data_IF_531130208176
#
_entry.id   IF_531130208176
#
_cell.length_a   1.000
_cell.length_b   1.000
_cell.length_c   1.000
_cell.angle_alpha   90.00
_cell.angle_beta   90.00
_cell.angle_gamma   90.00
#
_symmetry.space_group_name_H-M   'P 1'
#
loop_
_entity.id
_entity.type
_entity.pdbx_description
1 polymer ?
#
# COMPACT_ATOMS: atom_id res chain seq x y z
N UNK A 1 40.35 5.03 16.53
CA UNK A 1 39.03 5.04 16.02
C UNK A 1 39.16 4.15 14.62
N UNK A 2 38.37 2.59 14.02
CA UNK A 2 38.78 2.19 12.64
C UNK A 2 37.73 3.06 11.56
N UNK A 3 38.51 3.80 10.84
CA UNK A 3 38.03 4.77 9.54
C UNK A 3 37.07 3.78 9.24
N UNK A 4 35.51 3.89 8.94
CA UNK A 4 34.23 3.27 8.32
C UNK A 4 34.87 3.62 7.14
N UNK A 5 34.77 2.45 6.05
CA UNK A 5 34.71 2.90 4.47
C UNK A 5 33.51 3.48 3.64
N UNK A 6 34.03 4.56 3.77
CA UNK A 6 33.14 5.95 3.09
C UNK A 6 31.84 5.10 2.18
N UNK A 7 32.03 4.35 1.28
CA UNK A 7 30.76 3.44 0.68
C UNK A 7 29.99 2.87 1.66
N UNK A 8 30.54 1.71 2.67
CA UNK A 8 29.61 1.34 4.19
C UNK A 8 29.04 2.74 4.60
N UNK A 9 29.37 3.97 5.17
CA UNK A 9 28.96 4.95 5.57
C UNK A 9 27.69 5.84 4.90
N UNK A 10 28.38 5.59 3.37
CA UNK A 10 26.81 5.87 2.56
C UNK A 10 25.35 5.16 2.47
N UNK A 11 25.71 3.78 2.44
CA UNK A 11 24.85 2.56 2.19
C UNK A 11 24.43 2.71 3.71
N UNK A 12 24.90 2.42 4.88
CA UNK A 12 24.02 3.04 5.98
C UNK A 12 23.58 4.02 6.29
N UNK A 13 23.73 5.54 5.74
CA UNK A 13 22.87 6.75 5.79
C UNK A 13 21.37 6.73 4.88
N UNK A 14 22.36 5.99 3.80
CA UNK A 14 20.71 5.48 3.35
C UNK A 14 19.87 5.16 3.27
N UNK A 15 20.47 3.43 4.29
CA UNK A 15 19.54 2.48 4.40
C UNK A 15 18.41 3.70 6.49
N UNK A 16 18.65 4.19 6.91
CA UNK A 16 18.89 4.77 7.80
C UNK A 16 17.80 6.12 7.73
N UNK A 17 17.85 6.33 6.31
CA UNK A 17 16.97 7.62 5.96
C UNK A 17 15.34 7.06 5.63
N UNK A 18 15.44 5.53 5.43
CA UNK A 18 13.79 5.20 4.82
C UNK A 18 13.79 4.47 6.43
N UNK A 19 13.69 4.54 7.52
CA UNK A 19 12.76 3.32 8.37
C UNK A 19 11.96 3.15 7.71
N UNK A 20 11.87 1.13 8.53
CA UNK A 20 10.08 1.04 8.05
C UNK A 20 9.77 0.89 6.68
N UNK A 21 10.86 0.57 5.75
CA UNK A 21 10.26 0.42 4.21
C UNK A 21 9.59 -0.82 4.03
N UNK A 22 10.33 -2.20 4.79
CA UNK A 22 9.23 -3.37 4.86
C UNK A 22 8.06 -3.14 5.41
N UNK A 23 7.62 -2.29 5.98
CA UNK A 23 6.47 -2.30 7.52
C UNK A 23 5.42 -1.65 6.13
N UNK A 24 5.85 -0.47 5.59
CA UNK A 24 5.00 0.49 4.82
C UNK A 24 4.57 -0.66 3.30
N UNK A 25 5.17 -1.32 3.11
CA UNK A 25 4.91 -2.34 1.61
C UNK A 25 4.12 -3.18 2.68
N UNK A 26 4.43 -3.66 3.60
CA UNK A 26 3.45 -5.03 3.74
C UNK A 26 1.80 -4.18 4.26
N UNK A 27 1.92 -2.68 4.89
CA UNK A 27 0.49 -2.20 4.97
C UNK A 27 -0.23 -1.59 3.75
N UNK A 28 0.75 -1.68 2.53
CA UNK A 28 0.01 -1.16 1.53
C UNK A 28 -0.44 -2.46 0.87
N UNK A 29 0.34 -3.81 0.80
CA UNK A 29 -0.29 -4.90 0.22
C UNK A 29 -1.75 -5.22 0.79
N UNK A 30 -1.99 -5.12 2.28
CA UNK A 30 -2.61 -5.92 2.81
C UNK A 30 -3.96 -4.85 2.67
N UNK A 31 -3.56 -3.52 2.85
CA UNK A 31 -4.90 -2.69 2.49
C UNK A 31 -5.29 -2.71 0.82
N UNK A 32 -4.47 -2.93 -0.28
CA UNK A 32 -4.88 -2.93 -1.34
C UNK A 32 -5.84 -4.13 -1.44
N UNK A 33 -5.25 -5.63 -0.87
CA UNK A 33 -5.35 -6.74 -0.62
C UNK A 33 -7.38 -6.68 -0.11
N UNK A 34 -7.90 -5.97 1.00
CA UNK A 34 -8.59 -5.71 1.54
C UNK A 34 -9.46 -4.91 0.92
N UNK A 35 -8.93 -3.85 0.37
CA UNK A 35 -9.98 -2.95 -0.81
C UNK A 35 -10.29 -3.69 -2.06
N UNK A 36 -9.46 -4.66 -2.48
CA UNK A 36 -10.33 -5.88 -3.48
C UNK A 36 -11.18 -6.56 -3.29
N UNK A 37 -10.93 -6.94 -1.59
CA UNK A 37 -12.01 -8.37 -1.23
C UNK A 37 -13.51 -7.51 -0.28
N UNK A 38 -13.27 -6.14 -0.34
CA UNK A 38 -14.50 -5.87 -0.15
C UNK A 38 -15.58 -5.43 -1.53
N UNK A 39 -14.52 -5.25 -2.55
CA UNK A 39 -15.09 -4.48 -3.49
C UNK A 39 -15.58 -5.99 -4.56
N UNK A 40 -15.45 -6.98 -4.26
CA UNK A 40 -15.86 -8.24 -4.36
C UNK A 40 -16.84 -8.33 -4.02
N UNK A 41 -16.94 -8.39 -2.80
CA UNK A 41 -18.45 -8.49 -1.68
C UNK A 41 -19.74 -7.53 -2.21
N UNK A 42 -19.09 -6.25 -2.36
CA UNK A 42 -20.00 -4.83 -2.53
C UNK A 42 -20.39 -5.77 -4.31
N UNK A 43 -19.76 -6.09 -4.72
CA UNK A 43 -20.64 -6.60 -6.12
C UNK A 43 -21.45 -7.89 -6.24
N UNK A 44 -20.85 -8.83 -5.68
CA UNK A 44 -21.62 -9.66 -5.12
C UNK A 44 -23.12 -9.46 -4.42
N UNK A 45 -23.21 -8.77 -3.60
CA UNK A 45 -24.10 -7.85 -3.21
C UNK A 45 -25.14 -7.32 -4.23
N UNK A 46 -24.68 -6.42 -4.71
CA UNK A 46 -25.17 -5.77 -6.19
C UNK A 46 -25.95 -6.76 -6.91
N UNK A 47 -25.38 -8.01 -7.30
CA UNK A 47 -25.60 -9.15 -7.74
C UNK A 47 -27.08 -9.65 -7.23
N UNK A 48 -26.78 -9.86 -5.95
CA UNK A 48 -28.34 -10.58 -5.14
C UNK A 48 -29.03 -9.27 -5.31
N UNK A 49 -29.36 -8.20 -5.55
CA UNK A 49 -30.53 -7.21 -5.29
C UNK A 49 -30.23 -6.10 -4.55
N UNK A 50 -29.26 -6.51 -3.42
CA UNK A 50 -29.45 -5.54 -2.03
C UNK A 50 -28.80 -4.34 -2.46
N UNK A 51 -29.69 -3.04 -2.05
CA UNK A 51 -29.27 -2.02 -1.82
C UNK A 51 -27.64 -1.45 -1.11
N UNK A 52 -27.62 -0.96 -1.96
CA UNK A 52 -26.19 -0.57 -1.33
C UNK A 52 -25.69 1.23 -1.32
N UNK A 53 -25.21 1.73 -0.13
CA UNK A 53 -25.12 2.90 0.09
C UNK A 53 -24.46 3.68 -1.24
N UNK A 54 -24.93 4.66 -1.88
CA UNK A 54 -23.45 4.90 -3.31
C UNK A 54 -21.91 5.58 -2.52
N UNK A 55 -22.06 5.99 -1.94
CA UNK A 55 -20.84 6.81 -1.00
C UNK A 55 -19.97 4.98 -0.66
N UNK A 56 -20.26 4.81 -0.03
CA UNK A 56 -19.61 3.44 0.29
C UNK A 56 -19.16 3.01 -0.68
N UNK A 57 -20.06 2.71 -1.93
CA UNK A 57 -19.00 2.32 -3.55
C UNK A 57 -18.08 3.22 -3.90
N UNK A 58 -18.37 4.86 -3.67
CA UNK A 58 -17.15 5.33 -4.42
C UNK A 58 -15.77 5.60 -3.29
N UNK A 59 -15.78 4.99 -1.65
CA UNK A 59 -14.74 4.92 -1.16
C UNK A 59 -14.11 3.84 -0.97
N UNK A 60 -14.73 2.64 -1.39
CA UNK A 60 -14.14 1.22 -1.99
C UNK A 60 -13.68 1.64 -3.40
N UNK A 61 -14.20 1.79 -4.14
CA UNK A 61 -13.34 2.03 -5.65
C UNK A 61 -12.30 3.19 -5.30
N UNK A 62 -12.25 4.33 -5.02
CA UNK A 62 -11.28 5.27 -4.21
C UNK A 62 -10.40 4.09 -3.56
N UNK A 63 -10.47 3.60 -2.50
CA UNK A 63 -9.45 2.31 -2.14
C UNK A 63 -8.79 1.52 -2.99
N UNK A 64 -9.63 1.20 -3.73
CA UNK A 64 -9.00 0.01 -4.71
C UNK A 64 -8.23 0.86 -5.58
N UNK A 65 -8.20 2.13 -5.85
CA UNK A 65 -6.96 2.66 -6.41
C UNK A 65 -6.02 2.92 -6.02
N UNK A 66 -6.33 3.87 -5.02
CA UNK A 66 -5.40 4.85 -4.08
C UNK A 66 -4.04 3.76 -3.37
N UNK A 67 -4.45 2.57 -2.96
CA UNK A 67 -3.90 1.88 -2.06
C UNK A 67 -2.91 0.83 -3.34
N UNK A 68 -3.02 0.25 -4.13
CA UNK A 68 -2.21 -0.33 -5.20
C UNK A 68 -1.12 0.69 -5.92
N UNK A 69 -1.95 2.27 -6.07
CA UNK A 69 -1.18 3.15 -6.54
C UNK A 69 0.22 3.54 -5.52
N UNK A 70 -0.17 3.64 -4.17
CA UNK A 70 0.75 4.10 -3.34
C UNK A 70 1.71 2.65 -3.35
N UNK A 71 1.36 1.63 -3.59
CA UNK A 71 2.49 0.65 -3.52
C UNK A 71 3.57 0.24 -4.53
N UNK A 72 3.00 1.48 -5.73
CA UNK A 72 3.37 1.32 -7.02
C UNK A 72 4.29 2.16 -6.43
N UNK A 73 4.41 3.50 -6.19
CA UNK A 73 4.75 4.66 -6.07
C UNK A 73 5.97 3.67 -5.28
N UNK A 74 5.78 3.26 -3.92
CA UNK A 74 6.78 2.89 -2.95
C UNK A 74 7.65 2.15 -3.12
N UNK A 75 7.18 0.97 -4.58
CA UNK A 75 8.09 0.37 -4.56
C UNK A 75 9.41 0.88 -6.08
N UNK A 76 9.11 1.79 -6.79
CA UNK A 76 9.63 2.64 -7.47
C UNK A 76 10.66 4.01 -6.83
N UNK A 77 10.32 3.60 -5.68
CA UNK A 77 11.69 4.33 -4.65
C UNK A 77 12.88 3.44 -4.23
N UNK A 78 12.46 2.29 -4.68
CA UNK A 78 14.02 1.30 -4.66
C UNK A 78 15.39 2.04 -5.55
#
# INVERSE_FOLDING_TARGET
MSKIDPELKKKLLKETQTPFKGLRRILWIAFSGSAFLGLLIMLSKISSGSELQQNNLFIQLGACILFPTLLFFDRNKD
#
